data_IF_828986681193
#
_entry.id   IF_828986681193
#
_cell.length_a   1.000
_cell.length_b   1.000
_cell.length_c   1.000
_cell.angle_alpha   90.00
_cell.angle_beta   90.00
_cell.angle_gamma   90.00
#
_symmetry.space_group_name_H-M   'P 1'
#
loop_
_entity.id
_entity.type
_entity.pdbx_description
1 polymer ?
#
# COMPACT_ATOMS: atom_id res chain seq x y z
N UNK A 1 -0.36 18.70 -18.66
CA UNK A 1 -0.35 17.52 -18.51
C UNK A 1 -0.82 16.88 -16.78
N UNK A 2 -2.13 16.00 -16.69
CA UNK A 2 -1.90 15.98 -15.00
C UNK A 2 -0.89 15.21 -14.55
N UNK A 3 -0.78 15.86 -13.52
CA UNK A 3 0.53 14.85 -12.64
C UNK A 3 0.23 13.87 -11.54
N UNK A 4 0.47 12.33 -12.39
CA UNK A 4 -0.01 11.58 -11.39
C UNK A 4 0.60 11.38 -9.79
N UNK A 5 0.30 11.75 -8.81
CA UNK A 5 0.68 11.33 -7.96
C UNK A 5 -0.04 9.87 -6.75
N UNK A 6 0.97 9.72 -6.39
CA UNK A 6 0.86 8.23 -5.56
C UNK A 6 1.42 8.29 -4.17
N UNK A 7 0.75 7.79 -3.39
CA UNK A 7 0.76 7.69 -1.74
C UNK A 7 1.07 6.36 -1.19
N UNK A 8 1.55 6.25 0.08
CA UNK A 8 1.49 4.74 0.73
C UNK A 8 1.97 5.22 2.29
N UNK A 9 1.53 4.42 3.13
CA UNK A 9 0.80 4.76 4.37
C UNK A 9 2.51 3.63 4.67
N UNK A 10 3.07 4.11 5.39
CA UNK A 10 4.70 3.28 6.37
C UNK A 10 4.11 3.65 7.84
N UNK A 11 4.10 1.91 8.59
CA UNK A 11 4.10 2.01 9.69
C UNK A 11 5.42 2.10 10.26
N UNK A 12 5.54 2.93 11.67
CA UNK A 12 6.93 3.10 12.39
C UNK A 12 7.41 2.10 13.81
N UNK A 13 8.54 1.72 13.93
CA UNK A 13 8.60 0.80 15.29
C UNK A 13 7.97 1.83 16.56
N UNK A 14 8.00 3.09 16.37
CA UNK A 14 7.19 3.95 17.58
C UNK A 14 5.76 4.05 18.16
N UNK A 15 5.15 3.07 16.65
CA UNK A 15 3.77 3.17 16.58
C UNK A 15 2.91 4.12 16.14
N UNK A 16 3.81 5.03 15.15
CA UNK A 16 3.46 6.43 14.80
C UNK A 16 3.12 5.76 13.10
N UNK A 17 2.37 6.49 12.27
CA UNK A 17 2.34 6.33 11.18
C UNK A 17 3.04 7.91 10.42
N UNK A 18 3.50 7.57 9.06
CA UNK A 18 3.85 8.51 7.72
C UNK A 18 3.06 8.18 6.45
N UNK A 19 3.28 9.24 5.90
CA UNK A 19 2.42 9.51 4.43
C UNK A 19 3.22 9.58 3.84
N UNK A 20 3.71 8.94 2.95
CA UNK A 20 4.44 9.23 1.76
C UNK A 20 3.72 9.62 0.60
N UNK A 21 4.18 10.88 -0.15
CA UNK A 21 3.60 11.06 -1.26
C UNK A 21 4.94 11.32 -2.52
N UNK A 22 4.62 10.85 -3.40
CA UNK A 22 5.62 10.54 -4.96
C UNK A 22 4.52 11.28 -5.92
N UNK A 23 5.40 12.35 -6.26
CA UNK A 23 4.98 13.29 -8.02
C UNK A 23 5.65 12.13 -8.99
N UNK A 24 4.95 12.15 -9.72
CA UNK A 24 5.45 12.11 -11.26
C UNK A 24 6.79 12.75 -11.74
N UNK A 25 7.16 13.58 -11.42
CA UNK A 25 8.51 13.95 -11.46
C UNK A 25 9.78 13.16 -10.52
N UNK A 26 9.04 12.57 -9.54
CA UNK A 26 10.28 11.46 -8.71
C UNK A 26 10.13 12.32 -7.42
N UNK A 27 9.67 13.30 -7.36
CA UNK A 27 9.82 14.38 -5.93
C UNK A 27 8.92 13.60 -4.89
N UNK A 28 10.07 13.47 -3.83
CA UNK A 28 9.23 12.45 -2.63
C UNK A 28 9.09 14.04 -1.71
N UNK A 29 7.47 13.76 -0.64
CA UNK A 29 7.14 14.07 0.14
C UNK A 29 7.04 13.20 1.42
N UNK A 30 7.06 13.53 2.50
CA UNK A 30 6.73 12.57 3.59
C UNK A 30 5.90 13.87 4.88
N UNK A 31 4.80 13.22 5.29
CA UNK A 31 4.49 13.67 6.65
C UNK A 31 4.57 12.74 7.67
N UNK A 32 5.50 12.90 8.22
CA UNK A 32 6.22 12.22 9.41
C UNK A 32 4.99 11.88 10.72
N UNK A 33 5.25 10.87 11.79
CA UNK A 33 4.38 11.20 13.04
C UNK A 33 2.96 11.28 13.26
N UNK A 34 2.06 10.70 12.39
CA UNK A 34 0.56 10.55 12.68
C UNK A 34 0.19 9.37 13.51
N UNK A 35 0.07 10.17 14.94
CA UNK A 35 -0.66 9.22 15.81
C UNK A 35 -1.63 8.08 15.48
N UNK A 36 -2.63 8.28 14.92
CA UNK A 36 -3.42 7.15 14.25
C UNK A 36 -3.60 6.88 12.73
N UNK A 37 -3.64 5.99 12.22
CA UNK A 37 -4.44 5.43 10.66
C UNK A 37 -5.10 6.56 10.39
N UNK A 38 -6.43 6.65 11.14
CA UNK A 38 -7.03 8.03 11.15
C UNK A 38 -6.82 8.91 10.51
N UNK A 39 -6.03 9.65 11.03
CA UNK A 39 -5.30 10.86 11.34
C UNK A 39 -4.60 10.59 9.95
N UNK A 40 -4.15 9.84 9.38
CA UNK A 40 -3.21 9.39 8.46
C UNK A 40 -4.24 9.53 6.68
N UNK A 41 -5.42 9.06 7.18
CA UNK A 41 -6.59 9.23 6.32
C UNK A 41 -7.28 10.07 5.92
N UNK A 42 -7.22 11.12 6.89
CA UNK A 42 -8.09 12.42 6.93
C UNK A 42 -6.90 13.11 6.30
N UNK A 43 -5.85 13.08 6.78
CA UNK A 43 -5.05 14.22 5.98
C UNK A 43 -4.72 13.73 4.17
N UNK A 44 -4.58 12.69 3.78
CA UNK A 44 -4.74 12.22 3.10
C UNK A 44 -6.02 12.86 1.94
N UNK A 45 -7.02 12.40 2.43
CA UNK A 45 -8.20 13.27 1.99
C UNK A 45 -8.45 14.69 1.85
N UNK A 46 -7.58 15.51 2.59
CA UNK A 46 -7.95 16.95 2.56
C UNK A 46 -6.51 17.19 1.11
N UNK A 47 -5.59 16.10 1.13
CA UNK A 47 -4.32 16.54 -0.09
C UNK A 47 -5.07 15.88 -1.07
N UNK A 48 -5.95 15.12 -0.85
CA UNK A 48 -7.10 14.41 -2.66
C UNK A 48 -7.64 15.80 -3.06
N UNK A 49 -8.15 16.44 -2.11
CA UNK A 49 -9.17 17.48 -2.35
C UNK A 49 -8.64 18.67 -2.92
N UNK A 50 -7.67 19.08 -2.42
CA UNK A 50 -6.51 19.92 -2.60
C UNK A 50 -5.87 19.95 -4.16
N UNK A 51 -5.68 18.24 -4.18
CA UNK A 51 -4.86 18.25 -5.56
C UNK A 51 -5.37 17.83 -6.55
N UNK A 52 -7.02 17.79 -6.23
CA UNK A 52 -7.89 17.49 -7.20
C UNK A 52 -8.12 18.73 -7.94
N UNK A 53 -8.42 19.99 -6.96
CA UNK A 53 -8.40 21.34 -7.44
C UNK A 53 -7.40 22.41 -8.74
N UNK A 54 -6.46 21.48 -8.48
CA UNK A 54 -5.40 22.23 -9.63
C UNK A 54 -5.04 20.99 -10.73
N UNK A 55 -5.87 19.89 -10.84
CA UNK A 55 -6.20 18.95 -11.62
C UNK A 55 -4.67 18.11 -11.66
N UNK A 56 -4.47 17.32 -10.66
CA UNK A 56 -3.58 16.63 -10.42
C UNK A 56 -3.76 15.52 -9.26
N UNK A 57 -4.54 14.68 -9.88
CA UNK A 57 -5.68 13.86 -8.48
C UNK A 57 -4.53 12.87 -7.75
N UNK A 58 -4.55 12.45 -6.59
CA UNK A 58 -3.78 11.48 -5.86
C UNK A 58 -4.23 10.22 -5.85
N UNK A 59 -3.92 9.17 -6.04
CA UNK A 59 -3.67 8.08 -5.74
C UNK A 59 -3.15 6.97 -4.91
N UNK A 60 -3.68 5.69 -4.62
CA UNK A 60 -2.89 5.12 -3.35
C UNK A 60 -1.60 4.85 -4.36
N UNK A 61 -0.87 4.15 -4.38
CA UNK A 61 0.24 3.89 -4.58
C UNK A 61 -0.34 2.04 -4.45
N UNK A 62 -0.48 0.83 -6.35
CA UNK A 62 -0.89 -0.20 -6.13
C UNK A 62 0.26 -0.85 -5.40
N UNK A 63 -0.07 -1.13 -3.93
CA UNK A 63 0.76 -2.08 -3.55
C UNK A 63 -0.08 -3.46 -3.60
N UNK A 64 0.50 -3.91 -4.74
CA UNK A 64 0.65 -5.54 -5.77
C UNK A 64 1.31 -5.89 -5.10
N UNK A 65 0.80 -6.66 -3.77
CA UNK A 65 1.34 -7.89 -3.57
C UNK A 65 2.34 -8.83 -3.98
N UNK A 66 3.66 -8.53 -4.32
CA UNK A 66 4.39 -9.21 -4.73
C UNK A 66 4.24 -10.20 -3.65
N UNK A 67 2.99 -11.90 -4.13
CA UNK A 67 3.31 -12.63 -3.65
C UNK A 67 3.13 -13.59 -4.51
N UNK A 68 4.12 -13.91 -5.42
CA UNK A 68 3.83 -15.27 -6.87
C UNK A 68 4.26 -16.78 -5.76
N UNK A 69 2.56 -16.94 -5.08
CA UNK A 69 2.90 -18.55 -4.72
C UNK A 69 1.84 -18.92 -4.49
N UNK A 70 0.97 -19.51 -6.23
CA UNK A 70 0.08 -20.45 -5.66
C UNK A 70 0.88 -21.93 -5.95
N UNK A 71 1.47 -22.38 -4.72
CA UNK A 71 2.00 -23.58 -4.69
C UNK A 71 0.97 -24.43 -4.54
N UNK A 72 0.39 -24.61 -4.95
CA UNK A 72 -0.69 -26.18 -5.40
C UNK A 72 0.49 -27.46 -5.35
N UNK A 73 1.14 -27.94 -3.88
CA UNK A 73 1.40 -29.27 -3.80
C UNK A 73 0.71 -30.23 -3.67
N UNK A 74 0.12 -30.55 -4.69
CA UNK A 74 0.13 -32.15 -4.81
C UNK A 74 0.07 -33.15 -3.71
N UNK A 75 -1.42 -33.70 -3.79
CA UNK A 75 -1.66 -34.62 -3.15
C UNK A 75 -1.52 -35.90 -3.44
N UNK A 76 -0.55 -36.24 -2.88
CA UNK A 76 0.40 -37.82 -3.59
C UNK A 76 -0.49 -38.88 -3.26
N UNK A 77 -1.20 -39.41 -3.87
CA UNK A 77 -1.68 -40.98 -3.44
C UNK A 77 -1.08 -42.20 -3.00
N UNK A 78 -1.38 -42.64 -2.04
CA UNK A 78 -0.64 -43.59 -1.58
C UNK A 78 -1.43 -44.77 -0.67
N UNK A 79 -2.29 -44.98 -1.03
CA UNK A 79 -2.82 -46.69 -0.85
C UNK A 79 -1.74 -47.65 -0.48
N UNK A 80 -1.50 -48.27 0.48
CA UNK A 80 -0.58 -49.14 1.06
C UNK A 80 -1.73 -49.87 2.03
N UNK A 81 -2.13 -51.20 1.22
CA UNK A 81 -2.98 -52.48 2.37
C UNK A 81 -1.90 -52.76 3.91
N UNK A 82 -3.22 -52.66 4.79
CA UNK A 82 -2.57 -53.63 5.54
C UNK A 82 -3.20 -54.69 6.03
N UNK A 83 -2.95 -55.84 5.17
CA UNK A 83 -2.89 -57.43 5.54
C UNK A 83 -2.03 -57.80 6.58
N UNK A 84 -2.87 -58.45 7.75
CA UNK A 84 -2.35 -59.43 9.30
C UNK A 84 -3.04 -59.39 10.37
#
# INVERSE_FOLDING_TARGET
MPQNVEYWITDRPDGRFDVVVQLESGKIFRRSGCISRTEADTWIEGLRMLMAAIGAPVSAADVTSDDPSPLGSQTVDGADHSTS
#
